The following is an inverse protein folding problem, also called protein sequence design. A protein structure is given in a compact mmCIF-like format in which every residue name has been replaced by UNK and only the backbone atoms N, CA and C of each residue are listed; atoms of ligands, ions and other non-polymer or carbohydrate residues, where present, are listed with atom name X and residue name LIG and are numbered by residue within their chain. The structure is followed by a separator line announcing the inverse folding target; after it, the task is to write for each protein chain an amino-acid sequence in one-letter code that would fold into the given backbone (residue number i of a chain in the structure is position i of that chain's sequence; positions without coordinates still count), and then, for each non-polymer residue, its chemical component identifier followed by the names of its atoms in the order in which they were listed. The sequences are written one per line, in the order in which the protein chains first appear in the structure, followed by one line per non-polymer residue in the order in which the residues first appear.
data_IF_504595698083
#
_entry.id   IF_504595698083
#
_cell.length_a   1.000
_cell.length_b   1.000
_cell.length_c   1.000
_cell.angle_alpha   90.00
_cell.angle_beta   90.00
_cell.angle_gamma   90.00
#
_symmetry.space_group_name_H-M   'P 1'
#
loop_
_entity.id
_entity.type
_entity.pdbx_description
1 polymer ?
#
# COMPACT_ATOMS: atom_id res chain seq x y z
N UNK A 1 3.59 -10.41 13.33
CA UNK A 1 3.25 -8.95 13.38
C UNK A 1 2.79 -9.08 11.77
N UNK A 2 2.88 -9.50 10.60
CA UNK A 2 3.00 -9.62 9.19
C UNK A 2 1.10 -9.52 9.09
N UNK A 3 0.46 -9.89 9.34
CA UNK A 3 -0.91 -10.22 8.99
C UNK A 3 -1.95 -9.17 9.76
N UNK A 4 -1.27 -8.78 10.68
CA UNK A 4 -2.01 -7.52 11.10
C UNK A 4 -1.97 -6.32 10.94
N UNK A 5 -0.80 -6.21 9.73
CA UNK A 5 -0.12 -4.91 8.97
C UNK A 5 -1.65 -4.22 8.07
N UNK A 6 -2.21 -4.88 7.66
CA UNK A 6 -3.75 -4.20 7.17
C UNK A 6 -4.00 -3.13 8.50
N UNK A 7 -4.68 -3.89 9.58
CA UNK A 7 -5.21 -3.39 10.39
C UNK A 7 -4.45 -1.97 10.95
N UNK A 8 -3.21 -1.62 10.35
CA UNK A 8 -2.03 -0.72 11.19
C UNK A 8 -2.44 0.52 10.17
N UNK A 9 -2.12 -0.38 8.98
CA UNK A 9 -2.37 0.23 7.67
C UNK A 9 -3.71 1.30 7.24
N UNK A 10 -5.19 1.17 7.87
CA UNK A 10 -5.55 1.18 7.53
C UNK A 10 -6.68 2.41 8.19
N UNK A 11 -5.76 2.77 9.50
CA UNK A 11 -5.67 4.38 9.88
C UNK A 11 -5.19 5.58 9.85
N UNK A 12 -3.54 4.38 9.38
CA UNK A 12 -2.74 5.46 8.34
C UNK A 12 -3.21 5.90 7.26
N UNK A 13 -3.72 5.12 6.76
CA UNK A 13 -4.18 5.34 4.92
C UNK A 13 -6.24 6.47 5.02
N UNK A 14 -6.55 5.81 5.78
CA UNK A 14 -7.57 7.10 5.89
C UNK A 14 -7.41 7.98 6.28
N UNK A 15 -6.91 8.16 7.57
CA UNK A 15 -6.92 9.68 9.02
C UNK A 15 -5.99 10.54 7.65
N UNK A 16 -4.39 9.78 6.94
CA UNK A 16 -4.05 10.54 6.23
C UNK A 16 -4.14 11.15 4.87
N UNK A 17 -5.09 10.05 4.45
CA UNK A 17 -5.73 10.86 3.07
C UNK A 17 -6.79 11.66 3.50
N UNK A 18 -7.32 11.93 4.27
CA UNK A 18 -8.24 12.43 4.93
C UNK A 18 -7.53 14.09 5.08
N UNK A 19 -6.42 14.18 6.15
CA UNK A 19 -6.08 15.44 6.29
C UNK A 19 -5.11 15.60 5.45
N UNK A 20 -4.92 14.99 4.46
CA UNK A 20 -3.98 15.77 3.46
C UNK A 20 -5.02 16.17 2.32
N UNK A 21 -6.08 15.30 1.53
CA UNK A 21 -6.90 15.88 0.80
C UNK A 21 -7.57 16.71 1.15
N UNK A 22 -8.41 16.50 1.95
CA UNK A 22 -9.97 16.98 2.43
C UNK A 22 -9.16 18.48 3.02
N UNK A 23 -8.56 18.53 3.91
CA UNK A 23 -8.22 19.08 5.42
C UNK A 23 -6.91 20.21 4.45
N UNK A 24 -5.69 19.41 3.99
CA UNK A 24 -4.94 20.13 3.57
C UNK A 24 -4.18 20.58 1.96
N UNK A 25 -5.41 20.42 1.44
CA UNK A 25 -4.87 20.53 -0.07
C UNK A 25 -3.56 20.28 -0.49
N UNK A 26 -3.19 19.20 0.17
CA UNK A 26 -2.41 18.52 -0.87
C UNK A 26 -0.60 18.72 0.43
N UNK A 27 -1.44 19.09 1.66
CA UNK A 27 -0.37 19.90 2.55
C UNK A 27 -0.73 18.86 3.79
N UNK A 28 0.14 17.67 4.33
CA UNK A 28 -0.22 17.12 5.37
C UNK A 28 1.20 16.33 6.14
N UNK A 29 0.74 15.12 6.50
CA UNK A 29 1.34 14.40 7.57
C UNK A 29 2.49 14.21 6.91
N UNK A 30 3.59 13.95 7.91
CA UNK A 30 5.25 13.14 7.72
C UNK A 30 5.39 13.87 6.49
N UNK A 31 5.06 15.07 5.74
CA UNK A 31 5.49 15.04 4.29
C UNK A 31 6.92 15.87 4.91
N UNK A 32 8.30 16.21 4.71
CA UNK A 32 9.58 16.77 4.69
C UNK A 32 10.24 16.97 3.30
N UNK A 33 9.78 16.75 2.18
CA UNK A 33 10.30 16.90 0.94
C UNK A 33 9.61 18.09 0.87
N UNK A 34 10.39 18.42 -0.78
CA UNK A 34 9.69 19.31 -1.83
C UNK A 34 8.05 19.59 -1.88
N UNK A 35 7.83 20.22 -1.85
CA UNK A 35 5.78 20.55 -1.84
C UNK A 35 5.92 20.97 -3.68
N UNK A 36 4.90 20.17 -4.51
CA UNK A 36 4.65 20.33 -5.73
C UNK A 36 3.46 21.66 -5.33
N UNK A 37 3.54 22.93 -5.73
CA UNK A 37 2.62 24.18 -5.55
C UNK A 37 1.70 24.67 -6.59
N UNK A 38 2.08 23.96 -7.90
CA UNK A 38 1.26 23.85 -8.62
C UNK A 38 0.20 22.77 -8.95
N UNK A 39 0.69 21.81 -7.87
CA UNK A 39 0.07 20.19 -7.84
C UNK A 39 -1.20 20.85 -6.67
N UNK A 40 -0.82 21.60 -5.74
CA UNK A 40 -1.66 21.96 -4.74
C UNK A 40 -2.60 22.98 -4.88
N UNK A 41 -2.29 24.29 -5.69
CA UNK A 41 -3.29 24.71 -6.59
C UNK A 41 -4.33 23.92 -7.55
N UNK A 42 -4.10 23.63 -8.11
CA UNK A 42 -4.87 21.98 -8.96
C UNK A 42 -5.67 21.27 -8.17
N UNK A 43 -5.35 21.09 -6.89
CA UNK A 43 -5.78 20.31 -5.95
C UNK A 43 -7.44 20.67 -5.21
N UNK A 44 -7.10 22.05 -4.96
CA UNK A 44 -7.89 22.44 -4.44
C UNK A 44 -9.18 23.11 -4.99
N UNK A 45 -9.06 22.63 -6.03
CA UNK A 45 -10.34 22.28 -6.95
C UNK A 45 -11.27 20.89 -7.30
N UNK A 46 -10.31 19.96 -5.97
CA UNK A 46 -11.30 18.82 -5.70
C UNK A 46 -12.69 18.65 -6.01
N UNK A 47 -13.42 19.11 -4.89
CA UNK A 47 -14.36 19.40 -4.79
C UNK A 47 -15.69 19.83 -5.58
N UNK A 48 -15.07 20.50 -6.87
CA UNK A 48 -15.84 20.59 -7.61
C UNK A 48 -15.99 18.81 -8.82
N UNK A 49 -14.81 18.20 -8.90
CA UNK A 49 -14.81 17.27 -9.49
C UNK A 49 -14.98 15.73 -8.04
N UNK A 50 -15.68 16.04 -7.09
CA UNK A 50 -15.61 14.79 -5.94
C UNK A 50 -16.45 13.96 -6.57
N UNK A 51 -17.31 14.03 -7.08
CA UNK A 51 -18.02 13.09 -8.35
C UNK A 51 -17.10 11.97 -9.26
N UNK A 52 -16.25 12.25 -9.39
CA UNK A 52 -15.15 11.70 -10.44
C UNK A 52 -13.86 10.52 -9.10
N UNK A 53 -14.21 10.71 -8.21
CA UNK A 53 -13.28 10.07 -7.09
C UNK A 53 -14.41 8.65 -7.23
N UNK A 54 -12.82 7.41 -7.31
CA UNK A 54 -13.63 6.13 -7.02
C UNK A 54 -14.56 5.64 -5.39
N UNK A 55 -15.36 4.46 -5.57
CA UNK A 55 -16.46 4.64 -4.36
C UNK A 55 -15.06 4.52 -3.25
N UNK A 56 -13.96 3.83 -3.27
CA UNK A 56 -13.19 3.12 -2.29
C UNK A 56 -12.46 4.50 -1.86
N UNK A 57 -12.16 5.24 -2.85
CA UNK A 57 -11.86 6.97 -2.27
C UNK A 57 -12.87 7.55 -1.50
N UNK A 58 -14.03 7.78 -1.95
CA UNK A 58 -15.11 8.58 -1.33
C UNK A 58 -15.11 7.81 0.19
N UNK A 59 -15.32 6.38 0.16
CA UNK A 59 -15.40 5.34 1.37
C UNK A 59 -14.02 5.70 2.37
N UNK A 60 -13.03 6.12 1.87
CA UNK A 60 -11.86 6.08 2.84
C UNK A 60 -11.95 7.99 3.19
N UNK A 61 -12.28 8.57 2.74
CA UNK A 61 -12.27 9.96 2.86
C UNK A 61 -13.85 10.52 3.92
N UNK A 62 -14.82 9.45 3.76
CA UNK A 62 -15.95 9.69 4.67
C UNK A 62 -15.64 9.17 6.14
N UNK A 63 -14.87 8.10 5.98
CA UNK A 63 -14.24 6.99 7.28
C UNK A 63 -13.65 7.92 7.92
N UNK A 64 -12.67 8.60 7.30
CA UNK A 64 -11.54 9.40 8.00
C UNK A 64 -11.90 10.45 8.82
N UNK A 65 -13.12 11.12 7.93
CA UNK A 65 -13.60 12.38 8.45
C UNK A 65 -14.36 11.87 9.51
N UNK A 66 -15.04 11.10 9.52
CA UNK A 66 -15.62 10.34 10.77
C UNK A 66 -14.76 10.24 12.05
N UNK A 67 -13.56 9.44 11.83
CA UNK A 67 -12.92 9.43 12.96
C UNK A 67 -12.71 10.64 13.56
N UNK A 68 -12.03 11.41 12.63
CA UNK A 68 -11.02 12.36 12.83
C UNK A 68 -12.61 13.07 13.84
N UNK A 69 -13.12 13.48 13.05
CA UNK A 69 -14.29 14.26 14.30
C UNK A 69 -14.73 13.79 15.49
N UNK A 70 -15.11 12.44 15.50
CA UNK A 70 -15.30 11.67 16.79
C UNK A 70 -14.05 11.16 17.98
N UNK A 71 -13.16 11.05 17.12
CA UNK A 71 -11.99 10.43 18.14
C UNK A 71 -10.91 11.18 18.52
N UNK A 72 -10.67 12.18 17.19
CA UNK A 72 -9.37 12.80 16.93
C UNK A 72 -8.52 12.18 16.35
N UNK A 73 -7.26 12.44 16.15
CA UNK A 73 -6.18 12.14 15.48
C UNK A 73 -5.65 10.26 16.43
N UNK A 74 -6.11 10.00 17.57
CA UNK A 74 -5.90 8.64 18.06
C UNK A 74 -5.18 7.78 17.45
N UNK A 75 -6.27 7.10 16.55
CA UNK A 75 -5.94 5.72 16.16
C UNK A 75 -4.77 6.05 14.78
N UNK A 76 -4.84 6.98 14.00
CA UNK A 76 -3.14 7.63 13.41
C UNK A 76 -2.13 7.17 14.31
N UNK A 77 -2.19 8.14 15.61
CA UNK A 77 -1.04 8.22 16.49
C UNK A 77 -0.63 6.46 16.56
N UNK A 78 -1.71 5.71 16.82
CA UNK A 78 -1.77 4.54 18.17
C UNK A 78 -0.72 3.42 16.91
N UNK A 79 -1.51 3.63 15.55
CA UNK A 79 -0.98 3.01 14.72
C UNK A 79 0.34 3.43 13.98
N UNK A 80 0.91 4.49 13.89
CA UNK A 80 2.59 4.84 14.04
C UNK A 80 3.10 4.73 15.33
N UNK A 81 2.52 4.59 16.64
CA UNK A 81 3.45 3.89 17.28
C UNK A 81 3.95 2.08 17.09
N UNK A 82 2.45 1.62 16.61
CA UNK A 82 2.75 -0.16 16.60
C UNK A 82 3.42 -0.27 14.99
N UNK A 83 3.66 0.49 13.96
CA UNK A 83 4.07 0.60 13.05
C UNK A 83 5.70 0.23 13.84
N UNK A 84 6.19 0.98 14.41
CA UNK A 84 7.00 0.82 14.81
C UNK A 84 8.14 -0.45 14.82
N UNK A 85 7.18 -1.17 15.69
CA UNK A 85 7.66 -2.60 16.25
C UNK A 85 6.89 -3.52 15.20
N UNK A 86 6.46 -3.26 14.45
CA UNK A 86 6.35 -4.03 12.61
C UNK A 86 7.53 -3.32 12.41
N UNK A 87 8.50 -2.61 11.59
CA UNK A 87 9.59 -2.03 10.85
C UNK A 87 10.61 -3.05 12.18
N UNK A 88 10.93 -3.08 13.48
CA UNK A 88 12.04 -4.11 14.25
C UNK A 88 11.79 -4.88 14.11
N UNK A 89 10.51 -5.58 13.80
CA UNK A 89 10.42 -7.17 13.39
C UNK A 89 10.93 -8.11 12.41
N UNK A 90 10.94 -6.84 10.95
CA UNK A 90 11.61 -6.87 10.33
C UNK A 90 13.49 -6.54 9.93
N UNK A 91 13.37 -5.51 10.27
CA UNK A 91 14.70 -5.00 10.67
C UNK A 91 15.50 -6.50 11.44
N UNK A 92 14.84 -6.76 12.32
CA UNK A 92 15.81 -7.91 13.18
C UNK A 92 15.20 -9.35 12.19
N UNK A 93 14.54 -9.63 11.39
CA UNK A 93 14.90 -10.70 10.38
C UNK A 93 15.77 -10.48 9.13
N UNK A 94 15.81 -9.39 8.69
CA UNK A 94 16.59 -8.44 7.28
C UNK A 94 18.21 -8.96 7.97
N UNK A 95 18.30 -8.83 9.05
CA UNK A 95 19.73 -9.04 9.97
C UNK A 95 20.08 -9.89 10.20
N UNK A 96 19.83 -11.07 9.52
CA UNK A 96 20.39 -12.73 10.03
C UNK A 96 19.95 -13.11 8.21
N UNK A 97 19.16 -12.48 7.05
CA UNK A 97 18.89 -12.54 5.90
C UNK A 97 18.74 -11.60 4.91
N UNK A 98 19.21 -11.92 3.75
CA UNK A 98 20.13 -10.88 2.50
C UNK A 98 18.16 -10.29 2.16
N UNK A 99 17.17 -10.99 1.73
CA UNK A 99 16.14 -10.45 1.20
C UNK A 99 15.28 -11.36 1.91
N UNK A 100 13.82 -10.81 1.76
CA UNK A 100 12.57 -11.36 2.33
C UNK A 100 11.87 -12.06 0.99
N UNK A 101 11.46 -13.54 0.17
CA UNK A 101 10.33 -13.82 -0.42
C UNK A 101 8.96 -14.14 -0.01
N UNK A 102 7.90 -13.21 -0.64
CA UNK A 102 6.64 -13.66 -0.68
C UNK A 102 6.06 -13.49 -1.88
N UNK A 103 4.92 -14.09 -2.21
CA UNK A 103 3.98 -13.94 -3.41
C UNK A 103 3.75 -12.30 -2.81
N UNK A 104 3.32 -11.65 -4.40
CA UNK A 104 3.32 -10.02 -3.99
C UNK A 104 1.70 -9.94 -3.81
N UNK A 105 0.78 -10.25 -3.91
CA UNK A 105 -0.48 -10.43 -3.27
C UNK A 105 -0.74 -11.91 -3.13
N UNK A 106 -1.40 -12.15 -2.32
CA UNK A 106 -2.14 -13.55 -1.20
C UNK A 106 -3.29 -14.35 -2.25
N UNK A 107 -3.27 -14.11 -3.51
CA UNK A 107 -4.25 -14.48 -4.26
C UNK A 107 -3.47 -14.26 -5.85
N UNK A 108 -4.42 -14.99 -6.72
CA UNK A 108 -4.25 -14.73 -8.25
C UNK A 108 -5.14 -13.07 -8.57
N UNK A 109 -4.87 -12.62 -9.46
CA UNK A 109 -6.20 -11.42 -10.48
C UNK A 109 -7.76 -12.39 -9.65
N UNK A 110 -8.54 -11.48 -9.43
CA UNK A 110 -9.77 -11.70 -8.90
C UNK A 110 -10.67 -11.10 -10.82
N UNK A 111 -11.60 -11.57 -11.35
CA UNK A 111 -12.72 -10.69 -11.90
C UNK A 111 -12.83 -9.12 -11.49
N UNK A 112 -12.99 -8.77 -12.89
CA UNK A 112 -13.24 -7.15 -12.05
C UNK A 112 -14.90 -7.03 -11.70
N UNK A 113 -14.99 -6.27 -11.06
CA UNK A 113 -16.32 -6.30 -10.90
C UNK A 113 -17.73 -6.07 -11.75
N UNK A 114 -18.63 -6.46 -11.80
CA UNK A 114 -19.65 -6.23 -12.88
C UNK A 114 -20.56 -4.89 -13.13
N UNK A 115 -20.51 -3.94 -14.36
CA UNK A 115 -20.77 -3.41 -14.62
C UNK A 115 -22.36 -2.82 -13.90
N UNK A 116 -22.43 -2.14 -12.74
CA UNK A 116 -23.41 -1.90 -11.92
C UNK A 116 -23.23 -3.17 -10.67
N UNK A 117 -22.22 -3.28 -10.06
CA UNK A 117 -22.07 -4.17 -8.76
C UNK A 117 -22.04 -3.15 -7.61
N UNK A 118 -22.51 -3.86 -6.41
CA UNK A 118 -22.75 -2.74 -5.60
C UNK A 118 -21.14 -2.30 -5.13
N UNK A 119 -21.54 -1.25 -4.20
CA UNK A 119 -20.46 -0.73 -3.83
C UNK A 119 -19.71 -1.44 -2.43
N UNK A 120 -19.91 -2.17 -1.92
CA UNK A 120 -19.50 -3.54 -0.97
C UNK A 120 -18.71 -4.01 -1.79
N UNK A 121 -19.08 -4.49 -2.84
CA UNK A 121 -17.89 -5.66 -4.16
C UNK A 121 -17.17 -4.50 -4.47
N UNK A 122 -17.43 -3.51 -4.91
CA UNK A 122 -16.10 -2.91 -5.41
C UNK A 122 -15.04 -2.56 -4.58
N UNK A 123 -15.84 -2.12 -3.38
CA UNK A 123 -14.68 -1.81 -1.90
C UNK A 123 -14.10 -3.06 -1.71
N UNK A 124 -14.88 -3.94 -1.48
CA UNK A 124 -14.07 -5.65 -1.01
C UNK A 124 -13.21 -5.58 -1.61
N UNK A 125 -13.45 -5.47 -3.65
CA UNK A 125 -11.85 -6.04 -4.62
C UNK A 125 -11.04 -5.08 -4.06
N UNK A 126 -11.45 -3.82 -3.87
CA UNK A 126 -10.14 -2.85 -4.25
C UNK A 126 -9.35 -3.25 -2.75
N UNK A 127 -9.84 -4.22 -1.73
CA UNK A 127 -9.06 -4.51 -0.49
C UNK A 127 -8.50 -5.83 -0.12
N UNK A 128 -9.13 -6.85 -1.10
CA UNK A 128 -8.94 -7.65 -0.88
C UNK A 128 -7.13 -8.41 -1.29
N UNK A 129 -6.57 -7.64 -2.28
CA UNK A 129 -5.14 -7.96 -2.39
C UNK A 129 -3.76 -7.68 -1.57
N UNK A 130 -4.79 -6.43 -0.27
CA UNK A 130 -3.10 -5.43 0.53
C UNK A 130 -2.71 -6.24 1.26
N UNK A 131 -2.99 -7.32 1.63
CA UNK A 131 -2.54 -8.46 3.15
C UNK A 131 -0.75 -8.33 2.94
N UNK A 132 -0.33 -8.93 1.66
CA UNK A 132 1.55 -8.82 1.70
C UNK A 132 2.32 -7.40 1.09
N UNK A 133 1.49 -6.38 0.91
CA UNK A 133 2.11 -5.13 0.16
C UNK A 133 2.03 -4.13 1.33
N UNK A 134 0.79 -4.13 2.08
CA UNK A 134 0.54 -3.17 3.37
C UNK A 134 1.63 -3.32 4.33
N UNK A 135 2.41 -4.36 4.68
CA UNK A 135 3.38 -4.50 5.95
C UNK A 135 4.43 -2.95 5.58
N UNK A 136 4.32 -3.10 3.81
CA UNK A 136 6.29 -2.32 3.94
C UNK A 136 5.40 -0.89 3.18
N UNK A 137 4.60 -0.89 3.07
CA UNK A 137 4.18 0.43 2.47
C UNK A 137 3.99 1.37 4.13
N UNK A 138 4.14 0.48 5.29
CA UNK A 138 4.19 1.17 6.64
C UNK A 138 5.46 0.93 6.91
N UNK A 139 6.62 0.21 6.86
CA UNK A 139 7.70 -0.35 7.36
C UNK A 139 8.94 0.50 6.67
N UNK A 140 8.61 0.62 5.46
CA UNK A 140 9.29 1.29 3.84
C UNK A 140 10.65 0.80 3.58
N UNK A 141 10.52 -0.47 4.50
CA UNK A 141 11.69 -1.83 3.47
C UNK A 141 11.24 -1.53 1.61
N UNK A 142 12.24 -1.34 1.27
CA UNK A 142 12.08 -1.90 -0.45
C UNK A 142 11.52 -2.79 -0.77
N UNK A 143 10.44 -3.05 -1.83
CA UNK A 143 10.01 -4.50 -2.16
C UNK A 143 10.08 -4.16 -3.53
N UNK A 144 10.33 -5.61 -4.11
CA UNK A 144 10.03 -5.42 -5.79
C UNK A 144 9.43 -6.29 -6.00
N UNK A 145 8.16 -6.56 -6.82
CA UNK A 145 7.50 -7.07 -7.76
C UNK A 145 8.22 -7.80 -9.12
N UNK A 146 8.40 -8.69 -9.44
CA UNK A 146 8.48 -9.68 -10.88
C UNK A 146 7.93 -10.75 -11.02
N UNK A 147 7.51 -11.15 -12.14
CA UNK A 147 6.70 -12.08 -12.98
C UNK A 147 7.58 -13.35 -12.41
N UNK A 148 6.98 -14.77 -11.88
CA UNK A 148 7.39 -15.97 -11.61
C UNK A 148 6.65 -17.13 -12.21
N UNK A 149 5.63 -16.76 -12.46
CA UNK A 149 5.00 -18.36 -13.34
C UNK A 149 3.70 -17.75 -13.41
N UNK A 150 2.93 -18.78 -14.01
CA UNK A 150 1.65 -18.45 -14.53
C UNK A 150 0.87 -19.92 -13.46
N UNK A 151 -0.95 -19.51 -13.45
CA UNK A 151 -1.30 -20.29 -12.44
C UNK A 151 -2.86 -19.88 -12.94
N UNK A 152 -3.36 -21.19 -13.60
CA UNK A 152 -4.17 -21.26 -14.11
C UNK A 152 -5.04 -20.05 -15.47
N UNK A 153 -3.39 -20.14 -16.28
CA UNK A 153 -3.35 -19.36 -17.28
C UNK A 153 -2.96 -17.75 -16.43
N UNK A 154 -3.30 -17.28 -15.57
CA UNK A 154 -2.68 -15.93 -14.87
C UNK A 154 -1.30 -16.02 -14.19
N UNK A 155 -0.74 -14.25 -14.16
CA UNK A 155 0.44 -14.44 -14.04
C UNK A 155 0.57 -13.90 -12.53
N UNK A 156 1.49 -14.48 -11.59
CA UNK A 156 1.89 -14.47 -10.48
C UNK A 156 2.94 -13.65 -10.20
N UNK A 157 3.03 -13.00 -8.99
CA UNK A 157 4.30 -12.16 -8.85
C UNK A 157 4.82 -12.68 -7.52
N UNK A 158 6.21 -12.69 -7.58
CA UNK A 158 7.49 -13.06 -6.64
C UNK A 158 7.51 -11.46 -6.06
N UNK A 159 7.34 -11.33 -4.70
CA UNK A 159 8.22 -9.84 -3.96
C UNK A 159 9.22 -10.55 -3.55
N UNK A 160 10.20 -9.36 -3.58
CA UNK A 160 11.30 -9.39 -2.80
C UNK A 160 11.33 -8.33 -2.09
N UNK A 161 12.22 -8.39 -0.90
CA UNK A 161 11.88 -7.57 -0.02
C UNK A 161 14.00 -6.94 0.51
N UNK A 162 13.99 -5.97 0.85
CA UNK A 162 15.40 -6.07 1.29
C UNK A 162 15.66 -5.03 2.40
N UNK A 163 16.69 -4.80 3.22
CA UNK A 163 16.93 -3.76 4.12
C UNK A 163 16.65 -2.36 3.50
N UNK A 164 16.39 -1.27 4.27
CA UNK A 164 16.24 -0.04 3.92
C UNK A 164 17.62 0.33 3.40
N UNK A 165 17.65 1.32 2.04
CA UNK A 165 18.15 1.71 1.23
C UNK A 165 19.62 0.40 0.60
N UNK A 166 18.67 -0.89 0.30
CA UNK A 166 19.52 -2.02 0.12
C UNK A 166 18.51 -2.40 -1.39
N UNK A 167 18.40 -1.37 -2.03
CA UNK A 167 17.44 -1.73 -3.72
C UNK A 167 18.79 -2.26 -3.77
N UNK A 168 20.25 -2.42 -3.92
CA UNK A 168 20.89 -3.04 -4.93
C UNK A 168 20.99 -4.61 -4.90
N UNK A 169 21.14 -5.03 -3.60
CA UNK A 169 20.36 -6.36 -2.82
C UNK A 169 19.42 -6.53 -4.05
N UNK A 170 17.95 -6.26 -4.29
CA UNK A 170 17.07 -6.55 -4.94
C UNK A 170 17.37 -7.02 -6.13
N UNK A 171 17.75 -5.77 -6.79
CA UNK A 171 18.29 -5.98 -8.44
C UNK A 171 18.97 -6.92 -8.91
N UNK A 172 20.21 -7.04 -8.15
CA UNK A 172 20.92 -8.11 -8.16
C UNK A 172 19.90 -9.46 -8.34
N UNK A 173 19.20 -10.45 -7.16
CA UNK A 173 18.79 -11.16 -7.14
C UNK A 173 17.11 -11.24 -8.03
N UNK A 174 16.23 -9.93 -8.17
CA UNK A 174 15.60 -10.02 -9.40
C UNK A 174 16.26 -10.00 -10.97
N UNK A 175 17.49 -9.75 -11.12
CA UNK A 175 18.10 -9.85 -12.78
C UNK A 175 18.57 -11.43 -12.64
N UNK A 176 18.87 -11.77 -11.39
CA UNK A 176 19.43 -13.45 -11.64
C UNK A 176 18.39 -14.19 -11.75
N UNK A 177 16.94 -14.00 -11.30
CA UNK A 177 15.75 -14.64 -11.31
C UNK A 177 15.16 -14.90 -12.85
N UNK A 178 15.69 -13.51 -13.57
CA UNK A 178 15.30 -13.57 -14.96
C UNK A 178 16.24 -13.92 -15.82
N UNK A 179 17.11 -14.30 -15.60
CA UNK A 179 18.34 -14.85 -16.23
C UNK A 179 18.19 -16.45 -16.20
N UNK A 180 17.23 -17.11 -15.16
CA UNK A 180 16.81 -18.57 -15.10
C UNK A 180 16.22 -18.60 -15.98
N UNK A 181 15.41 -18.05 -16.67
CA UNK A 181 14.57 -18.81 -17.75
C UNK A 181 13.35 -17.81 -17.88
N UNK A 182 12.29 -18.24 -18.82
CA UNK A 182 11.00 -17.30 -19.50
C UNK A 182 10.04 -17.97 -18.26
N UNK A 183 10.00 -17.12 -17.19
CA UNK A 183 8.54 -17.01 -16.12
C UNK A 183 7.36 -17.26 -16.83
N UNK A 184 7.51 -17.44 -17.97
CA UNK A 184 5.70 -17.59 -18.66
C UNK A 184 5.87 -19.41 -18.42
N UNK A 185 6.82 -20.24 -18.51
CA UNK A 185 7.09 -21.60 -18.60
C UNK A 185 7.42 -21.87 -17.47
N UNK A 186 7.46 -21.24 -16.35
CA UNK A 186 8.12 -21.66 -14.75
C UNK A 186 6.87 -22.06 -13.83
#
# INVERSE_FOLDING_TARGET
MHMVAPAIWMPIGTEGMTQTMMYGDGYGLSRSDLYSTSLMDFHRGWRGQADSLSETTKMMLMFGTYINNNFGPRYYGKALNISRRLTAAYDKVLANYDLLLMPTTPMKATPLPAPGASREEQIGRAFEMITNTAPFDITHHPAMSLPCGMVDGLPVGLMLIGRHFDEPTIYRAAHAFEQSGDWKTM
#
